data_IF_899300031939
#
_entry.id   IF_899300031939
#
_cell.length_a   1.000
_cell.length_b   1.000
_cell.length_c   1.000
_cell.angle_alpha   90.00
_cell.angle_beta   90.00
_cell.angle_gamma   90.00
#
_symmetry.space_group_name_H-M   'P 1'
#
loop_
_entity.id
_entity.type
_entity.pdbx_description
1 polymer ?
#
# COMPACT_ATOMS: atom_id res chain seq x y z
N UNK A 1 5.36 5.54 -4.69
CA UNK A 1 6.10 6.56 -3.91
C UNK A 1 5.59 7.24 -2.86
N UNK A 2 4.40 7.42 -2.72
CA UNK A 2 3.22 8.15 -1.45
C UNK A 2 4.13 7.29 -0.30
N UNK A 3 4.42 6.07 -0.32
CA UNK A 3 4.49 5.30 0.87
C UNK A 3 6.32 6.07 1.26
N UNK A 4 7.64 6.10 0.24
CA UNK A 4 8.34 6.49 0.10
C UNK A 4 8.87 8.11 0.69
N UNK A 5 7.30 8.86 0.41
CA UNK A 5 7.53 9.95 1.03
C UNK A 5 6.80 10.57 2.20
N UNK A 6 6.46 9.28 2.69
CA UNK A 6 5.98 9.24 4.50
C UNK A 6 6.97 8.73 5.21
N UNK A 7 7.72 7.77 4.57
CA UNK A 7 9.13 7.17 5.00
C UNK A 7 9.78 8.82 4.97
N UNK A 8 10.61 9.42 4.63
CA UNK A 8 11.23 10.08 4.48
C UNK A 8 10.94 11.56 5.82
N UNK A 9 9.28 11.75 5.54
CA UNK A 9 9.34 12.48 6.61
C UNK A 9 8.84 11.68 8.02
N UNK A 10 8.71 10.73 8.19
CA UNK A 10 9.15 10.25 9.47
C UNK A 10 10.37 10.32 9.38
N UNK A 11 11.62 9.75 8.91
CA UNK A 11 12.73 9.87 8.92
C UNK A 11 13.15 11.20 9.54
N UNK A 12 12.87 12.60 8.88
CA UNK A 12 13.08 13.53 9.50
C UNK A 12 12.78 13.95 10.65
N UNK A 13 11.80 13.69 11.06
CA UNK A 13 10.57 13.72 12.65
C UNK A 13 11.39 13.01 13.82
N UNK A 14 11.82 12.05 13.04
CA UNK A 14 12.58 10.90 14.63
C UNK A 14 13.89 11.05 14.23
N UNK A 15 14.53 11.57 13.47
CA UNK A 15 16.23 11.34 13.47
C UNK A 15 16.70 12.20 14.98
N UNK A 16 15.71 13.22 15.08
CA UNK A 16 15.79 14.19 16.40
C UNK A 16 15.55 13.86 17.54
N UNK A 17 14.57 12.24 17.60
CA UNK A 17 14.71 11.78 18.70
C UNK A 17 15.21 10.86 19.05
N UNK A 18 15.83 9.60 18.52
CA UNK A 18 16.15 8.30 18.70
C UNK A 18 17.12 8.40 17.39
N UNK A 19 18.64 8.07 17.71
CA UNK A 19 19.28 8.26 16.39
C UNK A 19 19.42 6.60 15.76
N UNK A 20 19.69 5.48 16.82
CA UNK A 20 19.98 4.27 16.86
C UNK A 20 18.77 2.85 16.39
N UNK A 21 17.61 2.84 17.01
CA UNK A 21 16.77 2.27 16.46
C UNK A 21 15.90 3.00 15.24
N UNK A 22 15.88 3.80 15.06
CA UNK A 22 15.45 4.82 13.81
C UNK A 22 16.04 4.30 12.57
N UNK A 23 17.36 4.02 12.35
CA UNK A 23 18.27 3.46 10.95
C UNK A 23 17.60 1.98 10.94
N UNK A 24 17.70 1.21 12.24
CA UNK A 24 17.58 0.02 11.55
C UNK A 24 15.60 -0.31 11.31
N UNK A 25 15.26 0.47 11.83
CA UNK A 25 13.45 0.61 11.58
C UNK A 25 13.25 1.36 10.46
N UNK A 26 13.77 2.21 9.59
CA UNK A 26 13.96 2.59 8.31
C UNK A 26 14.37 1.35 7.28
N UNK A 27 15.78 0.91 7.32
CA UNK A 27 16.53 0.17 6.71
C UNK A 27 15.07 -1.35 6.34
N UNK A 28 14.89 -1.78 7.28
CA UNK A 28 13.71 -2.71 7.56
C UNK A 28 12.53 -2.28 6.52
N UNK A 29 12.00 -1.50 6.79
CA UNK A 29 10.92 -0.77 5.95
C UNK A 29 10.88 -0.58 4.43
N UNK A 30 12.57 0.02 3.90
CA UNK A 30 12.86 -0.08 3.25
C UNK A 30 13.34 -1.41 1.91
N UNK A 31 13.70 -2.10 2.59
CA UNK A 31 13.61 -3.85 2.55
C UNK A 31 12.21 -4.55 2.51
N UNK A 32 11.45 -4.39 3.04
CA UNK A 32 10.01 -4.77 3.29
C UNK A 32 9.10 -3.95 1.76
N UNK A 33 9.30 -3.00 1.80
CA UNK A 33 8.73 -2.63 0.63
C UNK A 33 9.08 -2.99 -0.75
N UNK A 34 10.40 -2.81 -0.90
CA UNK A 34 11.14 -3.48 -1.89
C UNK A 34 10.91 -5.13 -2.28
N UNK A 35 10.57 -6.00 -0.89
CA UNK A 35 10.85 -7.26 -1.14
C UNK A 35 8.96 -7.19 -1.92
N UNK A 36 7.76 -6.22 -1.12
CA UNK A 36 6.65 -6.10 -1.40
C UNK A 36 6.59 -6.36 -3.03
N UNK A 37 7.26 -4.83 -3.37
CA UNK A 37 7.39 -4.75 -5.27
C UNK A 37 7.96 -6.00 -5.81
N UNK A 38 8.99 -6.94 -5.65
CA UNK A 38 9.25 -8.11 -5.79
C UNK A 38 7.92 -9.03 -6.45
N UNK A 39 7.17 -9.55 -5.35
CA UNK A 39 6.29 -10.29 -5.16
C UNK A 39 5.51 -9.77 -6.07
N UNK A 40 5.12 -8.53 -5.71
CA UNK A 40 3.74 -8.13 -6.91
C UNK A 40 4.16 -8.55 -8.43
N UNK A 41 4.97 -8.31 -8.50
CA UNK A 41 5.89 -8.61 -9.75
C UNK A 41 5.73 -10.08 -10.38
N UNK A 42 6.25 -10.77 -9.26
CA UNK A 42 6.35 -12.17 -9.52
C UNK A 42 4.78 -12.90 -9.78
N UNK A 43 3.76 -12.22 -8.56
CA UNK A 43 2.54 -12.62 -8.94
C UNK A 43 2.13 -12.44 -10.06
N UNK A 44 2.27 -11.39 -10.44
CA UNK A 44 1.86 -10.89 -12.12
C UNK A 44 2.04 -11.75 -13.02
N UNK A 45 3.59 -12.29 -12.94
CA UNK A 45 4.01 -13.13 -14.06
C UNK A 45 3.55 -14.14 -13.79
N UNK A 46 3.21 -15.05 -12.61
CA UNK A 46 2.85 -16.07 -12.21
C UNK A 46 1.72 -16.71 -12.32
N UNK A 47 0.64 -15.41 -12.79
CA UNK A 47 -0.55 -15.86 -13.23
C UNK A 47 -1.16 -16.43 -14.17
N UNK A 48 -0.77 -16.25 -15.43
CA UNK A 48 -0.81 -16.93 -17.40
C UNK A 48 0.48 -17.59 -17.11
N UNK A 49 0.52 -19.07 -17.66
CA UNK A 49 1.48 -19.74 -17.98
C UNK A 49 0.33 -20.58 -19.17
N UNK A 50 1.14 -20.60 -20.29
CA UNK A 50 2.70 -19.39 -20.54
C UNK A 50 2.11 -17.71 -20.52
N UNK A 51 2.95 -17.32 -20.32
CA UNK A 51 3.03 -15.88 -20.49
C UNK A 51 2.70 -15.52 -21.64
N UNK A 52 2.60 -15.97 -23.26
CA UNK A 52 2.44 -15.76 -24.44
C UNK A 52 1.00 -15.41 -24.50
N UNK A 53 -0.43 -15.89 -23.23
CA UNK A 53 -1.60 -15.88 -23.51
C UNK A 53 -1.40 -14.56 -23.28
N UNK A 54 -1.00 -13.88 -22.27
CA UNK A 54 -0.89 -12.53 -21.35
C UNK A 54 -1.72 -11.46 -22.79
N UNK A 55 -1.07 -11.69 -24.41
CA UNK A 55 -0.90 -10.63 -25.52
C UNK A 55 -2.28 -11.53 -26.65
N UNK A 56 -2.24 -12.53 -26.45
CA UNK A 56 -3.48 -13.28 -27.29
C UNK A 56 -4.82 -12.74 -26.74
N UNK A 57 -5.52 -11.90 -28.21
CA UNK A 57 -6.94 -11.64 -28.13
C UNK A 57 -8.14 -12.52 -28.14
N UNK A 58 -6.94 -13.23 -29.41
CA UNK A 58 -8.27 -14.60 -30.14
C UNK A 58 -6.96 -15.57 -30.28
N UNK A 59 -7.27 -16.93 -30.18
CA UNK A 59 -8.84 -17.16 -29.08
C UNK A 59 -8.94 -16.56 -27.37
N UNK A 60 -9.51 -16.69 -26.60
CA UNK A 60 -9.74 -16.19 -25.41
C UNK A 60 -8.79 -17.15 -24.59
N UNK A 61 -7.80 -16.81 -23.96
CA UNK A 61 -7.27 -17.64 -22.83
C UNK A 61 -7.46 -17.91 -21.90
N UNK A 62 -8.44 -17.59 -21.55
CA UNK A 62 -9.41 -17.68 -20.18
C UNK A 62 -9.90 -16.72 -19.27
N UNK A 63 -10.66 -17.33 -17.96
CA UNK A 63 -10.75 -16.20 -17.18
C UNK A 63 -9.34 -16.30 -16.14
N UNK A 64 -8.33 -17.31 -16.00
CA UNK A 64 -7.65 -16.89 -15.22
C UNK A 64 -6.39 -15.65 -16.01
N UNK A 65 -5.96 -16.19 -16.93
CA UNK A 65 -5.33 -15.16 -17.54
C UNK A 65 -5.58 -13.46 -17.32
N UNK A 66 -7.00 -13.34 -17.45
CA UNK A 66 -7.80 -12.03 -17.27
C UNK A 66 -8.44 -11.35 -16.61
N UNK A 67 -8.74 -12.16 -15.07
CA UNK A 67 -9.08 -11.99 -13.68
C UNK A 67 -8.01 -11.32 -12.77
N UNK A 68 -6.66 -11.84 -13.15
CA UNK A 68 -5.44 -11.49 -12.25
C UNK A 68 -5.58 -11.60 -10.76
N UNK A 69 -6.15 -12.40 -10.32
CA UNK A 69 -6.63 -12.99 -8.73
C UNK A 69 -5.89 -12.51 -7.68
N UNK A 70 -4.26 -13.27 -8.16
CA UNK A 70 -3.03 -13.61 -7.43
C UNK A 70 -2.29 -12.13 -7.43
N UNK A 71 -2.17 -11.21 -8.43
CA UNK A 71 -2.12 -10.04 -8.16
C UNK A 71 -2.75 -9.47 -7.68
N UNK A 72 -3.63 -9.47 -7.70
CA UNK A 72 -4.64 -8.46 -6.79
C UNK A 72 -4.94 -8.59 -5.43
N UNK A 73 -4.74 -9.80 -4.94
CA UNK A 73 -4.52 -10.26 -3.27
C UNK A 73 -2.93 -10.08 -2.63
N UNK A 74 -2.34 -10.23 -3.76
CA UNK A 74 -0.45 -10.49 -3.14
C UNK A 74 -0.67 -8.49 -3.26
N UNK A 75 -0.92 -7.81 -4.02
CA UNK A 75 -1.11 -6.83 -3.89
C UNK A 75 -2.05 -5.71 -2.74
N UNK A 76 -3.04 -6.60 -2.87
CA UNK A 76 -3.39 -6.06 -1.25
C UNK A 76 -3.35 -5.98 0.04
N UNK A 77 -2.48 -7.40 0.20
CA UNK A 77 -1.71 -7.66 1.06
C UNK A 77 -0.62 -6.87 1.78
N UNK A 78 0.41 -6.79 0.30
CA UNK A 78 1.06 -6.19 0.60
C UNK A 78 1.07 -4.45 0.74
N UNK A 79 -0.17 -3.94 0.26
CA UNK A 79 -0.53 -2.70 0.82
C UNK A 79 -0.63 -2.82 2.15
N UNK A 80 -1.96 -2.97 2.46
CA UNK A 80 -2.19 -3.52 3.79
C UNK A 80 -1.47 -3.45 4.85
N UNK A 81 -0.30 -4.35 4.82
CA UNK A 81 0.30 -4.43 5.94
C UNK A 81 1.24 -3.91 5.89
N UNK A 82 2.03 -2.52 4.96
CA UNK A 82 2.88 -1.48 4.99
C UNK A 82 2.18 -0.71 5.42
N UNK A 83 1.06 -0.76 4.96
CA UNK A 83 0.42 0.67 5.88
C UNK A 83 0.45 0.49 7.73
N UNK A 84 -0.30 -0.18 7.53
CA UNK A 84 0.37 -0.68 9.33
C UNK A 84 1.21 -0.62 9.84
N UNK A 85 1.84 -1.43 8.88
CA UNK A 85 3.71 -0.78 9.49
C UNK A 85 3.80 0.35 10.15
N UNK A 86 3.86 1.25 8.72
CA UNK A 86 3.94 2.76 8.82
C UNK A 86 3.04 3.72 9.97
N UNK A 87 2.14 2.89 10.54
CA UNK A 87 0.96 3.73 11.51
C UNK A 87 1.80 3.17 12.75
N UNK A 88 1.41 1.57 13.22
CA UNK A 88 1.92 1.13 14.35
C UNK A 88 3.32 1.68 14.61
N UNK A 89 4.52 2.19 13.77
CA UNK A 89 5.65 2.45 14.30
C UNK A 89 6.02 3.45 14.64
N UNK A 90 5.28 5.04 14.30
CA UNK A 90 5.44 6.12 14.66
C UNK A 90 4.50 6.64 15.88
N UNK A 91 3.26 6.02 15.90
CA UNK A 91 2.13 6.34 16.69
C UNK A 91 2.90 6.13 18.05
N UNK A 92 3.45 5.02 19.11
CA UNK A 92 4.33 4.76 19.79
C UNK A 92 5.02 5.58 20.34
N UNK A 93 6.21 5.82 19.27
CA UNK A 93 7.10 7.10 19.46
C UNK A 93 6.13 8.60 19.51
N UNK A 94 5.43 8.99 18.89
CA UNK A 94 4.85 9.79 18.97
C UNK A 94 3.90 10.58 20.78
N UNK A 95 3.36 9.59 20.97
CA UNK A 95 2.54 9.15 22.45
C UNK A 95 4.13 9.71 23.46
N UNK A 96 5.30 8.66 23.07
CA UNK A 96 6.28 8.93 24.32
C UNK A 96 6.96 10.16 24.36
N UNK A 97 6.75 11.01 23.20
CA UNK A 97 7.89 12.52 22.88
C UNK A 97 7.37 13.40 24.00
N UNK A 98 7.65 14.59 24.18
CA UNK A 98 7.92 15.67 24.77
C UNK A 98 7.47 16.79 23.77
N UNK A 99 6.08 15.87 22.65
CA UNK A 99 5.68 16.90 21.53
C UNK A 99 4.49 17.85 22.35
N UNK A 100 4.52 19.26 22.09
CA UNK A 100 3.18 19.76 22.39
C UNK A 100 2.14 19.62 21.83
N UNK A 101 0.83 19.09 22.55
CA UNK A 101 -0.24 18.67 21.75
C UNK A 101 -0.53 19.29 20.64
N UNK A 102 -0.75 20.36 20.15
CA UNK A 102 -1.57 20.55 18.83
C UNK A 102 -0.36 19.86 18.11
N UNK A 103 0.86 19.69 18.19
CA UNK A 103 1.85 19.21 16.97
C UNK A 103 1.27 17.35 16.82
N UNK A 104 1.34 17.13 18.03
CA UNK A 104 0.91 15.63 18.61
C UNK A 104 -0.51 15.12 17.49
N UNK A 105 -1.11 16.22 18.27
CA UNK A 105 -2.34 15.61 17.46
C UNK A 105 -2.69 15.63 15.90
N UNK A 106 -1.93 16.81 15.28
CA UNK A 106 -1.94 17.01 13.75
C UNK A 106 -0.92 15.85 13.27
N UNK A 107 0.09 15.31 13.68
CA UNK A 107 0.91 14.46 13.39
C UNK A 107 0.23 12.95 13.88
N UNK A 108 -0.73 12.79 14.76
CA UNK A 108 -1.36 11.25 14.39
C UNK A 108 -2.53 10.96 13.90
N UNK A 109 -3.16 12.20 13.43
CA UNK A 109 -4.31 12.48 12.20
C UNK A 109 -3.48 12.42 10.83
N UNK A 110 -2.56 12.89 10.81
CA UNK A 110 -1.72 12.68 9.48
C UNK A 110 -1.36 11.12 9.38
N UNK A 111 -0.89 10.12 10.05
CA UNK A 111 -0.46 8.77 10.10
C UNK A 111 -2.08 8.29 9.63
N UNK A 112 -3.06 8.75 10.31
CA UNK A 112 -4.63 7.97 10.15
C UNK A 112 -4.46 8.09 9.49
N UNK A 113 -4.45 9.17 8.56
CA UNK A 113 -4.72 8.69 6.76
C UNK A 113 -4.46 8.01 6.13
N UNK A 114 -3.16 7.48 6.31
CA UNK A 114 -2.96 6.13 5.69
C UNK A 114 -3.72 5.01 5.64
N UNK A 115 -4.80 5.16 7.01
CA UNK A 115 -5.68 3.90 7.21
C UNK A 115 -6.75 3.92 5.95
N UNK A 116 -7.42 5.24 5.60
CA UNK A 116 -7.93 5.27 4.30
C UNK A 116 -8.27 4.03 2.67
N UNK A 117 -7.04 4.11 2.67
CA UNK A 117 -6.42 2.90 1.73
C UNK A 117 -6.74 1.80 1.85
N UNK A 118 -6.52 1.25 3.06
CA UNK A 118 -6.66 -0.50 3.71
C UNK A 118 -8.29 -0.36 3.55
N UNK A 119 -9.13 0.43 4.31
CA UNK A 119 -10.79 0.31 3.84
C UNK A 119 -10.91 0.11 2.31
N UNK A 120 -10.43 1.33 1.61
CA UNK A 120 -11.19 0.87 0.29
C UNK A 120 -10.26 -0.48 -0.58
N UNK A 121 -9.32 -0.69 0.11
CA UNK A 121 -8.78 -2.08 -0.41
C UNK A 121 -9.00 -3.25 -0.02
N UNK A 122 -9.51 -3.06 1.65
CA UNK A 122 -10.57 -4.54 2.11
C UNK A 122 -12.38 -4.34 1.22
N UNK A 123 -12.58 -3.35 1.13
CA UNK A 123 -13.69 -3.42 0.85
C UNK A 123 -13.84 -3.62 -0.98
N UNK A 124 -12.43 -3.40 -2.05
CA UNK A 124 -12.13 -3.69 -3.42
C UNK A 124 -12.02 -5.21 -3.64
N UNK A 125 -11.34 -5.72 -2.52
CA UNK A 125 -11.31 -7.25 -2.86
C UNK A 125 -12.26 -7.93 -2.72
N UNK A 126 -13.53 -8.22 -2.05
CA UNK A 126 -14.12 -9.30 -1.89
C UNK A 126 -15.30 -8.70 -3.13
N UNK A 127 -15.41 -7.72 -3.64
CA UNK A 127 -16.54 -6.65 -4.34
C UNK A 127 -15.59 -6.90 -6.33
N UNK A 128 -14.52 -7.42 -6.00
CA UNK A 128 -14.01 -7.29 -7.51
C UNK A 128 -14.21 -9.23 -7.42
N UNK A 129 -13.77 -9.94 -6.92
CA UNK A 129 -13.88 -11.01 -6.55
C UNK A 129 -15.70 -11.42 -6.49
N UNK A 130 -16.73 -10.73 -5.94
CA UNK A 130 -18.20 -11.32 -6.47
C UNK A 130 -18.74 -10.75 -7.90
N UNK A 131 -18.00 -9.88 -8.29
CA UNK A 131 -18.55 -9.34 -9.70
C UNK A 131 -17.41 -10.00 -10.96
N UNK A 132 -17.03 -11.42 -10.37
CA UNK A 132 -16.11 -12.25 -11.32
C UNK A 132 -14.82 -11.14 -12.21
N UNK A 133 -14.21 -10.67 -11.58
CA UNK A 133 -13.12 -9.67 -12.44
C UNK A 133 -13.29 -8.31 -13.22
N UNK A 134 -14.62 -7.97 -12.97
CA UNK A 134 -15.52 -7.09 -14.28
C UNK A 134 -14.52 -5.74 -14.47
N UNK A 135 -13.88 -5.90 -15.51
CA UNK A 135 -12.74 -4.44 -16.17
C UNK A 135 -13.46 -3.18 -15.50
N UNK A 136 -15.01 -2.83 -16.01
CA UNK A 136 -15.41 -1.58 -15.33
C UNK A 136 -14.71 -1.28 -13.82
N UNK A 137 -15.39 -2.56 -12.60
CA UNK A 137 -15.37 -2.23 -11.55
C UNK A 137 -14.04 -2.17 -10.88
N UNK A 138 -12.89 -2.86 -11.34
CA UNK A 138 -11.26 -2.83 -11.50
C UNK A 138 -10.94 -1.81 -11.30
N UNK A 139 -11.83 -0.98 -12.64
CA UNK A 139 -11.12 0.56 -13.21
C UNK A 139 -11.32 1.43 -12.03
N UNK A 140 -13.14 1.32 -11.84
CA UNK A 140 -13.85 2.59 -10.89
C UNK A 140 -12.69 1.95 -9.16
N UNK A 141 -12.76 1.47 -8.36
CA UNK A 141 -11.91 1.08 -7.46
C UNK A 141 -10.64 1.48 -7.71
N UNK A 142 -9.98 1.54 -8.54
CA UNK A 142 -8.65 1.76 -8.99
C UNK A 142 -8.65 3.50 -9.42
N UNK A 143 -9.44 4.17 -9.72
CA UNK A 143 -9.39 5.68 -9.14
C UNK A 143 -9.81 6.15 -8.03
N UNK A 144 -10.61 5.17 -7.98
CA UNK A 144 -10.93 5.33 -6.47
C UNK A 144 -10.35 5.84 -4.88
N UNK A 145 -9.00 4.70 -5.33
CA UNK A 145 -7.71 4.42 -4.43
C UNK A 145 -7.12 5.55 -4.56
N UNK A 146 -6.76 5.65 -6.17
CA UNK A 146 -5.58 6.96 -6.59
C UNK A 146 -6.13 8.44 -6.15
N UNK A 147 -7.47 8.61 -5.75
CA UNK A 147 -8.18 9.79 -5.62
C UNK A 147 -7.86 10.16 -4.28
N UNK A 148 -8.05 9.17 -3.55
CA UNK A 148 -7.93 9.15 -1.87
C UNK A 148 -6.13 9.14 -1.46
N UNK A 149 -5.46 8.25 -2.33
CA UNK A 149 -3.88 8.78 -2.68
C UNK A 149 -3.64 9.87 -2.42
N UNK A 150 -3.95 10.61 -3.67
CA UNK A 150 -3.50 11.72 -3.95
C UNK A 150 -4.12 13.31 -2.75
N UNK A 151 -5.35 12.79 -2.47
CA UNK A 151 -5.64 13.62 -1.37
C UNK A 151 -4.87 13.46 0.07
N UNK A 152 -4.64 12.29 -0.11
CA UNK A 152 -3.60 11.87 1.38
C UNK A 152 -1.68 12.54 1.14
N UNK A 153 -1.58 12.38 0.10
CA UNK A 153 -0.50 13.04 -0.34
C UNK A 153 -0.16 14.19 -0.44
N UNK A 154 -1.49 15.21 -0.91
CA UNK A 154 -1.41 16.59 -0.94
C UNK A 154 -1.85 17.07 0.62
N UNK A 155 -2.70 16.34 1.81
CA UNK A 155 -2.54 16.62 3.07
C UNK A 155 -1.45 16.63 3.75
N UNK A 156 -0.39 16.02 3.08
CA UNK A 156 1.00 15.91 3.80
C UNK A 156 2.04 16.78 3.55
#
# INVERSE_FOLDING_TARGET
>A
MLKLSIAEFLKRLTQNIWRSTHELVLRLMYYYLGATMVAVIIADLAECRPVTHYWQVVPDPGAQCRQGYAQLITMAVANVTTDLLLVIFPIPLIFSSHMPLPRKTMLTFLFGLSLIPIGITLCRVPNVLRHQGAQHYRSLWASIEILFATAVANAL
#
